data_IF_622732278629
#
_entry.id   IF_622732278629
#
_cell.length_a   1.000
_cell.length_b   1.000
_cell.length_c   1.000
_cell.angle_alpha   90.00
_cell.angle_beta   90.00
_cell.angle_gamma   90.00
#
_symmetry.space_group_name_H-M   'P 1'
#
loop_
_entity.id
_entity.type
_entity.pdbx_description
1 polymer ?
#
# COMPACT_ATOMS: atom_id res chain seq x y z
N UNK A 1 -0.93 -21.26 8.14
CA UNK A 1 -2.58 -21.53 8.71
C UNK A 1 -2.13 -22.88 10.06
N UNK A 2 -2.25 -22.14 11.40
CA UNK A 2 -1.87 -23.06 12.32
C UNK A 2 -3.79 -23.53 12.68
N UNK A 3 -3.26 -24.73 12.37
CA UNK A 3 -5.25 -25.09 12.32
C UNK A 3 -5.74 -25.20 13.85
N UNK A 4 -4.79 -25.16 14.99
CA UNK A 4 -5.11 -25.47 16.07
C UNK A 4 -5.69 -23.91 17.57
N UNK A 5 -5.06 -22.84 16.71
CA UNK A 5 -5.24 -21.58 16.46
C UNK A 5 -5.94 -20.79 15.62
N UNK A 6 -6.56 -21.20 14.94
CA UNK A 6 -6.93 -20.31 13.33
C UNK A 6 -5.90 -19.16 12.59
N UNK A 7 -4.87 -19.27 13.54
CA UNK A 7 -3.48 -18.20 13.04
C UNK A 7 -3.36 -18.16 11.77
N UNK A 8 -3.64 -17.36 11.02
CA UNK A 8 -2.83 -17.00 9.48
C UNK A 8 -2.07 -15.87 9.51
N UNK A 9 -0.69 -16.15 9.39
CA UNK A 9 -0.28 -14.66 8.91
C UNK A 9 0.71 -14.91 7.46
N UNK A 10 1.16 -14.10 7.23
CA UNK A 10 1.96 -13.92 5.99
C UNK A 10 2.97 -12.45 6.00
N UNK A 11 4.16 -12.90 5.63
CA UNK A 11 5.10 -11.68 4.97
C UNK A 11 5.70 -11.49 3.61
N UNK A 12 4.90 -10.35 2.88
CA UNK A 12 4.89 -10.14 1.30
C UNK A 12 5.27 -9.43 0.84
N UNK A 13 6.03 -8.90 -0.05
CA UNK A 13 6.03 -7.61 -0.82
C UNK A 13 5.18 -7.36 -1.80
N UNK A 14 4.45 -6.19 -2.04
CA UNK A 14 2.89 -5.91 -3.03
C UNK A 14 3.58 -4.76 -3.77
N UNK A 15 3.29 -4.91 -5.43
CA UNK A 15 3.40 -4.31 -6.11
C UNK A 15 1.97 -3.93 -6.53
N UNK A 16 1.49 -2.45 -7.01
CA UNK A 16 0.26 -1.59 -6.66
C UNK A 16 0.22 -0.69 -8.24
N UNK A 17 -0.41 -1.06 -9.26
CA UNK A 17 -0.60 -0.05 -10.44
C UNK A 17 -0.95 0.47 -10.94
N UNK A 18 -1.59 1.67 -10.43
CA UNK A 18 -3.14 2.28 -10.77
C UNK A 18 -2.81 4.01 -11.39
N UNK A 19 -3.76 3.95 -12.04
CA UNK A 19 -3.81 5.57 -13.10
C UNK A 19 -3.87 6.41 -11.85
N UNK A 20 -3.26 7.60 -11.37
CA UNK A 20 -3.14 8.04 -10.12
C UNK A 20 -2.70 9.81 -10.80
N UNK A 21 -2.56 11.31 -10.04
CA UNK A 21 -2.06 12.23 -10.43
C UNK A 21 -0.43 11.96 -10.57
N UNK A 22 0.04 12.34 -11.34
CA UNK A 22 1.94 12.00 -11.07
C UNK A 22 2.46 13.23 -10.36
N UNK A 23 1.83 14.84 -10.26
CA UNK A 23 2.17 15.69 -9.35
C UNK A 23 1.57 15.36 -7.52
N UNK A 24 1.10 14.41 -7.74
CA UNK A 24 0.64 14.28 -6.28
C UNK A 24 1.60 13.11 -6.04
N UNK A 25 1.96 12.18 -6.30
CA UNK A 25 2.47 11.32 -6.39
C UNK A 25 4.15 11.44 -6.37
N UNK A 26 4.78 12.37 -6.64
CA UNK A 26 5.99 13.19 -6.81
C UNK A 26 6.07 14.29 -5.24
N UNK A 27 4.81 14.84 -5.17
CA UNK A 27 5.08 15.51 -3.44
C UNK A 27 4.38 14.55 -2.55
N UNK A 28 3.87 13.42 -2.83
CA UNK A 28 4.01 12.48 -1.73
C UNK A 28 5.30 11.85 -1.60
N UNK A 29 6.15 11.28 -2.35
CA UNK A 29 7.16 10.89 -2.48
C UNK A 29 8.43 11.17 -1.74
N UNK A 30 8.31 12.90 -2.24
CA UNK A 30 9.00 13.98 -1.60
C UNK A 30 8.78 14.01 0.39
N UNK A 31 7.44 13.74 0.53
CA UNK A 31 6.96 14.00 2.28
C UNK A 31 7.32 12.97 2.96
N UNK A 32 6.53 11.50 2.16
CA UNK A 32 6.66 10.40 3.06
C UNK A 32 8.84 10.07 2.84
N UNK A 33 9.70 10.09 1.71
CA UNK A 33 10.72 9.67 1.92
C UNK A 33 11.63 10.79 2.69
N UNK A 34 11.50 12.36 3.12
CA UNK A 34 11.79 13.35 4.33
C UNK A 34 11.57 12.31 5.90
N UNK A 35 10.13 11.94 6.09
CA UNK A 35 9.52 12.03 7.06
C UNK A 35 9.35 10.18 7.70
N UNK A 36 9.69 9.32 6.41
CA UNK A 36 9.89 8.27 6.94
C UNK A 36 10.84 7.54 8.27
N UNK A 37 10.64 6.21 8.80
CA UNK A 37 11.57 6.49 9.78
C UNK A 37 12.74 6.17 9.81
N UNK A 38 13.47 6.03 10.30
CA UNK A 38 15.05 5.38 10.17
C UNK A 38 15.36 4.29 9.91
N UNK A 39 14.54 3.04 9.90
CA UNK A 39 14.71 1.71 9.82
C UNK A 39 14.44 1.49 8.41
N UNK A 40 15.68 1.32 7.70
CA UNK A 40 15.66 0.60 6.47
C UNK A 40 14.98 -0.51 6.11
N UNK A 41 14.08 -0.67 5.04
CA UNK A 41 13.64 -2.45 4.86
C UNK A 41 14.54 -3.67 4.10
N UNK A 42 14.48 -4.63 4.38
CA UNK A 42 15.65 -5.85 3.88
C UNK A 42 15.24 -5.99 2.81
N UNK A 43 16.43 -5.32 2.31
CA UNK A 43 16.22 -5.85 0.47
C UNK A 43 16.35 -7.71 0.12
N UNK A 44 16.70 -8.02 1.03
CA UNK A 44 17.20 -9.84 1.01
C UNK A 44 16.18 -10.24 1.48
N UNK A 45 15.05 -9.83 1.79
CA UNK A 45 13.76 -10.37 2.79
C UNK A 45 12.78 -11.80 1.59
N UNK A 46 13.14 -12.46 2.15
CA UNK A 46 11.98 -13.55 1.80
C UNK A 46 10.93 -13.52 0.36
N UNK A 47 10.09 -12.36 1.28
CA UNK A 47 9.31 -12.13 0.19
C UNK A 47 9.52 -11.20 -0.97
N UNK A 48 10.76 -10.40 -0.77
CA UNK A 48 10.41 -9.33 -1.90
C UNK A 48 12.10 -10.15 -2.97
N UNK A 49 12.63 -10.67 -2.31
CA UNK A 49 13.55 -12.07 -3.12
C UNK A 49 13.04 -12.71 -4.16
N UNK A 50 11.93 -13.52 -3.48
CA UNK A 50 10.77 -13.87 -4.61
C UNK A 50 10.39 -13.37 -5.56
N UNK A 51 9.88 -12.00 -5.51
CA UNK A 51 8.75 -11.39 -5.90
C UNK A 51 9.65 -10.43 -7.13
N UNK A 52 11.17 -10.32 -6.69
CA UNK A 52 12.48 -9.34 -8.10
C UNK A 52 12.85 -11.06 -8.67
N UNK A 53 12.88 -11.78 -8.29
CA UNK A 53 13.15 -13.45 -8.88
C UNK A 53 12.19 -13.70 -10.57
N UNK A 54 10.88 -13.24 -9.61
CA UNK A 54 9.54 -13.43 -10.73
C UNK A 54 9.48 -12.07 -11.85
N UNK A 55 10.38 -10.82 -11.12
CA UNK A 55 10.16 -9.93 -12.01
C UNK A 55 11.04 -9.77 -13.06
N UNK A 56 12.29 -10.02 -12.75
CA UNK A 56 13.66 -9.83 -13.07
C UNK A 56 14.45 -11.02 -13.25
N UNK A 57 15.72 -10.53 -14.28
CA UNK A 57 16.64 -11.65 -14.45
C UNK A 57 17.71 -11.19 -13.56
N UNK A 58 18.53 -12.46 -13.15
CA UNK A 58 19.55 -12.08 -11.93
C UNK A 58 20.46 -10.94 -11.95
N UNK A 59 20.75 -10.26 -13.45
CA UNK A 59 21.69 -9.57 -14.05
C UNK A 59 21.05 -7.98 -13.34
N UNK A 60 19.97 -8.47 -13.70
CA UNK A 60 18.98 -7.18 -12.45
C UNK A 60 18.90 -7.14 -11.34
N UNK A 61 18.39 -8.09 -10.96
CA UNK A 61 18.34 -7.84 -9.35
C UNK A 61 19.87 -7.61 -9.01
N UNK A 62 20.81 -8.07 -9.29
CA UNK A 62 21.87 -8.12 -8.56
C UNK A 62 22.06 -6.55 -8.79
N UNK A 63 22.08 -6.08 -9.72
CA UNK A 63 22.22 -4.45 -9.96
C UNK A 63 21.69 -3.36 -9.33
N UNK A 64 20.37 -4.18 -9.17
CA UNK A 64 19.37 -3.35 -7.60
C UNK A 64 19.73 -3.15 -6.45
N UNK A 65 20.14 -4.81 -5.91
CA UNK A 65 20.69 -4.70 -4.58
C UNK A 65 21.72 -4.33 -4.70
N UNK A 66 22.80 -3.58 -5.64
CA UNK A 66 24.16 -2.85 -5.59
C UNK A 66 23.85 -1.85 -5.52
N UNK A 67 22.92 -1.25 -6.58
CA UNK A 67 22.96 0.12 -6.77
C UNK A 67 22.21 1.12 -4.79
N UNK A 68 22.08 0.46 -3.96
CA UNK A 68 21.86 0.97 -2.72
C UNK A 68 20.77 2.15 -2.88
N UNK A 69 19.44 2.00 -2.72
CA UNK A 69 18.64 2.66 -2.64
C UNK A 69 18.85 4.12 -4.13
N UNK A 70 18.66 3.77 -5.45
CA UNK A 70 19.01 4.96 -6.35
C UNK A 70 17.14 5.88 -6.24
N UNK A 71 16.90 6.93 -6.55
CA UNK A 71 15.57 7.62 -7.02
C UNK A 71 15.25 6.97 -8.38
N UNK A 72 16.04 6.66 -8.70
CA UNK A 72 14.94 5.48 -10.61
C UNK A 72 15.23 3.99 -9.90
N UNK A 73 13.94 3.51 -9.53
CA UNK A 73 14.10 2.00 -9.78
C UNK A 73 13.83 1.40 -11.12
N UNK A 74 14.24 0.20 -10.69
CA UNK A 74 14.20 -0.80 -12.41
C UNK A 74 12.77 -0.91 -13.20
N UNK A 75 12.73 -1.17 -13.92
CA UNK A 75 11.44 -0.59 -15.19
C UNK A 75 10.37 -1.54 -14.00
N UNK A 76 10.54 -2.93 -13.72
CA UNK A 76 10.12 -3.50 -13.23
C UNK A 76 9.20 -3.70 -11.52
N UNK A 77 10.09 -2.34 -11.14
CA UNK A 77 9.25 -1.64 -9.66
C UNK A 77 9.08 -0.26 -10.34
N UNK A 78 8.66 0.21 -10.98
CA UNK A 78 8.14 1.44 -11.25
C UNK A 78 6.77 1.51 -11.89
N UNK A 79 6.47 0.71 -10.44
CA UNK A 79 4.95 0.65 -10.29
C UNK A 79 4.66 1.80 -9.50
N UNK A 80 3.10 2.68 -9.26
CA UNK A 80 2.82 3.14 -8.06
C UNK A 80 2.87 3.26 -7.22
N UNK A 81 2.86 1.95 -6.44
CA UNK A 81 3.45 1.81 -5.48
C UNK A 81 3.96 0.39 -5.12
N UNK A 82 5.07 -0.05 -4.55
CA UNK A 82 5.79 -1.06 -4.01
C UNK A 82 5.87 -1.37 -2.94
N UNK A 83 5.59 -2.26 -1.78
CA UNK A 83 5.83 -2.59 -0.52
C UNK A 83 6.64 -3.13 -0.49
N UNK A 84 7.79 -3.51 0.00
CA UNK A 84 8.88 -4.58 0.38
C UNK A 84 8.45 -5.08 0.83
N UNK A 85 7.86 -4.92 1.97
CA UNK A 85 7.21 -5.93 3.11
C UNK A 85 6.19 -5.14 4.29
N UNK A 86 5.51 -6.50 4.01
CA UNK A 86 4.00 -6.00 4.69
C UNK A 86 3.98 -7.79 5.63
N UNK A 87 3.87 -7.48 6.68
CA UNK A 87 3.16 -8.70 7.46
C UNK A 87 1.59 -8.74 8.13
N UNK A 88 1.06 -9.27 7.27
CA UNK A 88 -0.68 -9.78 7.53
C UNK A 88 -0.52 -10.48 8.39
N UNK A 89 -1.68 -10.65 9.10
CA UNK A 89 -2.81 -10.98 9.75
C UNK A 89 -4.01 -11.60 9.40
N UNK A 90 -4.28 -12.70 9.46
CA UNK A 90 -6.10 -12.84 8.99
C UNK A 90 -6.96 -12.51 9.97
N UNK A 91 -7.90 -11.37 9.59
CA UNK A 91 -9.21 -11.03 10.75
C UNK A 91 -10.34 -11.75 9.55
N UNK A 92 -11.12 -12.86 11.01
CA UNK A 92 -12.00 -13.88 10.50
C UNK A 92 -13.20 -13.41 10.79
N UNK A 93 -13.20 -12.24 11.70
CA UNK A 93 -14.68 -11.24 11.93
C UNK A 93 -15.26 -10.50 10.69
N UNK A 94 -13.68 -9.86 10.09
CA UNK A 94 -13.76 -8.68 9.07
C UNK A 94 -13.77 -9.43 7.65
N UNK A 95 -12.80 -10.30 7.37
CA UNK A 95 -12.83 -11.25 6.51
C UNK A 95 -11.59 -10.80 5.37
N UNK A 96 -10.70 -9.83 5.93
CA UNK A 96 -9.54 -9.29 5.64
C UNK A 96 -8.22 -9.73 6.34
N UNK A 97 -6.78 -9.53 4.88
CA UNK A 97 -5.80 -9.75 5.79
C UNK A 97 -5.66 -7.80 6.18
N UNK A 98 -4.82 -8.07 7.77
CA UNK A 98 -4.63 -6.45 8.28
C UNK A 98 -3.21 -7.14 8.37
N UNK A 99 -2.18 -5.14 8.20
CA UNK A 99 -0.75 -5.52 8.93
C UNK A 99 -1.07 -5.68 10.23
N UNK A 100 0.43 -5.88 11.00
CA UNK A 100 0.12 -5.89 12.26
C UNK A 100 1.63 -4.92 12.30
N UNK A 101 2.12 -4.27 11.95
CA UNK A 101 3.73 -3.66 12.03
C UNK A 101 3.10 -2.61 11.32
N UNK A 102 4.56 -1.69 11.49
CA UNK A 102 4.97 -0.60 10.58
C UNK A 102 4.97 -1.36 8.76
N UNK A 103 4.92 -0.83 7.54
CA UNK A 103 4.73 -1.21 6.46
C UNK A 103 6.27 -0.71 5.77
N UNK A 104 6.69 -1.34 4.98
CA UNK A 104 8.04 -1.36 4.18
C UNK A 104 7.48 -1.16 3.26
N UNK A 105 7.72 0.53 2.70
CA UNK A 105 7.82 1.00 1.33
C UNK A 105 8.76 1.33 0.77
N UNK A 106 8.51 0.33 -0.35
CA UNK A 106 9.84 0.56 -1.58
C UNK A 106 10.02 1.38 -2.31
N UNK A 107 8.75 2.08 -2.69
CA UNK A 107 8.87 2.93 -3.99
C UNK A 107 7.39 3.77 -4.13
N UNK A 108 7.65 4.86 -4.39
CA UNK A 108 6.35 5.95 -4.94
C UNK A 108 6.67 5.93 -6.08
N UNK A 109 5.83 6.05 -7.41
CA UNK A 109 5.94 6.19 -9.02
C UNK A 109 7.07 5.81 -9.29
N UNK A 110 7.99 4.63 -9.02
CA UNK A 110 9.24 4.06 -9.50
C UNK A 110 10.65 4.92 -8.82
N UNK A 111 9.81 6.08 -7.64
CA UNK A 111 11.41 6.59 -6.95
C UNK A 111 11.36 5.96 -5.58
N UNK A 112 12.31 5.16 -5.16
CA UNK A 112 12.62 4.56 -4.08
C UNK A 112 12.34 5.48 -2.71
N UNK A 113 12.15 4.46 -2.06
CA UNK A 113 11.82 4.92 -0.31
C UNK A 113 12.61 3.84 0.43
N UNK A 114 12.03 2.88 0.04
CA UNK A 114 13.38 1.33 1.07
C UNK A 114 13.20 1.85 2.84
N UNK A 115 11.86 2.23 3.13
CA UNK A 115 12.08 2.22 4.89
C UNK A 115 10.34 1.84 4.98
N UNK A 116 10.13 1.38 7.08
CA UNK A 116 9.08 1.66 7.13
C UNK A 116 8.51 2.44 7.71
N UNK A 117 7.48 2.74 7.43
CA UNK A 117 6.41 3.61 7.88
C UNK A 117 5.24 3.19 8.53
N UNK A 118 4.99 4.21 9.34
CA UNK A 118 3.50 4.34 10.42
C UNK A 118 2.37 4.21 9.40
N UNK A 119 1.54 3.20 9.36
CA UNK A 119 0.51 3.04 8.27
C UNK A 119 -0.38 1.71 8.79
N UNK A 120 -1.37 1.52 7.61
CA UNK A 120 -1.92 0.63 8.28
C UNK A 120 -2.56 0.12 6.82
N UNK A 121 -2.31 -1.42 6.10
CA UNK A 121 -2.68 -1.91 4.71
C UNK A 121 -3.49 -2.88 4.92
N UNK A 122 -5.38 -2.92 4.67
CA UNK A 122 -5.85 -3.79 4.78
C UNK A 122 -6.37 -4.53 3.33
N UNK A 123 -6.20 -5.78 3.50
CA UNK A 123 -7.01 -6.49 1.39
C UNK A 123 -8.39 -7.80 2.46
N UNK A 124 -9.46 -6.09 2.12
CA UNK A 124 -10.64 -7.12 2.57
C UNK A 124 -11.23 -8.01 1.37
N UNK A 125 -12.08 -9.08 1.65
CA UNK A 125 -12.66 -9.80 0.81
C UNK A 125 -14.36 -9.50 0.93
N UNK A 126 -14.98 -8.98 0.05
CA UNK A 126 -16.93 -8.28 0.56
C UNK A 126 -17.46 -9.28 -1.34
N UNK A 127 -18.48 -9.44 -0.98
CA UNK A 127 -19.51 -9.65 -1.85
C UNK A 127 -19.42 -9.10 -2.90
N UNK A 128 -18.98 -7.66 -3.07
CA UNK A 128 -19.03 -6.59 -3.98
C UNK A 128 -18.22 -6.61 -4.82
N UNK A 129 -16.74 -7.61 -4.48
CA UNK A 129 -15.57 -7.32 -4.87
C UNK A 129 -14.60 -6.51 -3.87
N UNK A 130 -13.37 -7.14 -3.99
CA UNK A 130 -12.59 -7.16 -3.16
C UNK A 130 -11.78 -5.21 -2.47
N UNK A 131 -11.64 -4.83 -1.80
CA UNK A 131 -11.37 -3.81 -1.07
C UNK A 131 -9.98 -3.73 -0.70
N UNK A 132 -9.29 -3.00 -0.62
CA UNK A 132 -8.08 -2.11 -0.58
C UNK A 132 -7.74 -0.84 0.48
N UNK A 133 -7.64 -0.84 0.99
CA UNK A 133 -7.31 -0.06 2.06
C UNK A 133 -5.64 0.54 2.30
N UNK A 134 -5.56 1.64 1.91
CA UNK A 134 -3.94 1.93 2.35
C UNK A 134 -3.58 3.53 3.20
N UNK A 135 -3.34 3.13 4.58
CA UNK A 135 -2.90 4.34 4.96
C UNK A 135 -1.55 4.87 5.67
N UNK A 136 -1.08 5.85 5.45
CA UNK A 136 0.67 6.26 5.51
C UNK A 136 0.23 7.37 6.19
N UNK A 137 1.07 7.30 7.58
CA UNK A 137 1.06 8.74 8.34
C UNK A 137 2.69 8.68 9.26
N UNK A 138 4.20 9.14 8.57
CA UNK A 138 4.88 9.42 8.87
C UNK A 138 5.28 10.97 9.57
N UNK A 139 3.51 11.83 8.67
CA UNK A 139 3.67 12.94 9.23
C UNK A 139 2.16 13.51 8.47
N UNK A 140 2.19 13.33 7.38
CA UNK A 140 1.31 14.10 6.85
C UNK A 140 0.14 12.59 6.33
N UNK A 141 -0.92 12.47 7.06
CA UNK A 141 -2.03 11.20 6.57
C UNK A 141 -2.08 11.42 5.26
N UNK A 142 -1.90 10.07 4.08
CA UNK A 142 -2.23 9.66 2.64
C UNK A 142 -3.26 8.37 3.39
N UNK A 143 -4.63 8.43 3.02
CA UNK A 143 -5.66 7.37 2.90
C UNK A 143 -6.06 7.04 1.46
N UNK A 144 -5.95 6.04 1.27
CA UNK A 144 -6.70 5.13 -0.36
C UNK A 144 -7.14 4.38 -0.05
N UNK A 145 -8.75 4.09 -0.83
CA UNK A 145 -9.60 3.00 -0.46
C UNK A 145 -9.87 2.39 -2.11
N UNK A 146 -9.44 1.43 -2.81
CA UNK A 146 -9.91 0.89 -3.71
C UNK A 146 -11.00 -0.35 -3.54
N UNK A 147 -12.19 0.14 -4.45
CA UNK A 147 -13.47 -0.55 -4.44
C UNK A 147 -14.32 -0.10 -5.60
N UNK A 148 -14.93 -1.40 -5.94
CA UNK A 148 -15.37 -1.44 -7.30
C UNK A 148 -15.57 -0.53 -8.19
N UNK A 149 -13.56 -0.44 -8.84
CA UNK A 149 -12.57 0.21 -10.00
C UNK A 149 -12.48 1.44 -9.70
N UNK A 150 -13.18 2.30 -8.20
CA UNK A 150 -13.01 3.56 -8.01
C UNK A 150 -11.81 3.78 -6.53
N UNK A 151 -10.94 4.38 -7.16
CA UNK A 151 -9.66 4.76 -6.57
C UNK A 151 -10.57 5.82 -5.08
N UNK A 152 -10.20 6.08 -4.46
CA UNK A 152 -10.82 7.18 -3.34
C UNK A 152 -9.43 7.69 -2.57
N UNK A 153 -9.07 8.82 -2.77
CA UNK A 153 -7.79 9.34 -2.16
C UNK A 153 -8.10 10.68 -1.20
N UNK A 154 -7.73 10.32 0.59
CA UNK A 154 -7.57 11.61 1.12
C UNK A 154 -6.24 11.77 1.70
N UNK A 155 -5.71 12.96 1.66
CA UNK A 155 -4.40 13.73 2.94
C UNK A 155 -5.15 14.55 3.42
N UNK A 156 -4.17 14.90 4.41
CA UNK A 156 -4.37 15.71 5.58
C UNK A 156 -3.90 17.60 4.93
N UNK A 157 -3.02 16.89 3.71
CA UNK A 157 -2.58 17.96 3.16
C UNK A 157 -3.85 18.55 2.11
N UNK A 158 -4.08 19.85 2.38
CA UNK A 158 -5.30 20.27 1.52
C UNK A 158 -4.86 20.45 0.39
N UNK A 159 -3.26 20.38 -0.63
CA UNK A 159 -3.41 21.05 -1.99
C UNK A 159 -3.30 19.53 -2.45
N UNK A 160 -2.68 18.82 -2.22
CA UNK A 160 -2.87 17.11 -3.07
C UNK A 160 -4.40 16.83 -3.27
N UNK A 161 -5.27 17.23 -2.56
CA UNK A 161 -6.78 17.38 -2.67
C UNK A 161 -7.00 18.21 -4.03
N UNK A 162 -6.58 19.28 -3.77
CA UNK A 162 -6.94 20.45 -4.44
C UNK A 162 -6.18 20.14 -6.36
N UNK A 163 -5.48 19.56 -6.28
CA UNK A 163 -4.27 19.07 -7.34
C UNK A 163 -5.38 17.92 -8.12
N UNK A 164 -5.91 17.11 -7.45
CA UNK A 164 -6.65 16.19 -7.86
C UNK A 164 -8.01 16.56 -8.40
N UNK A 165 -8.82 17.48 -7.87
CA UNK A 165 -9.86 18.51 -8.36
C UNK A 165 -9.71 19.44 -9.31
N UNK A 166 -8.87 19.68 -9.52
CA UNK A 166 -8.14 20.56 -10.69
C UNK A 166 -7.53 19.57 -11.89
N UNK A 167 -7.63 18.70 -12.10
CA UNK A 167 -7.70 17.51 -13.01
C UNK A 167 -9.12 17.29 -13.81
N UNK A 168 -9.01 17.49 -15.16
CA UNK A 168 -9.51 17.19 -16.05
C UNK A 168 -10.45 15.84 -16.04
N UNK A 169 -11.84 15.44 -15.76
CA UNK A 169 -12.02 14.07 -15.35
C UNK A 169 -11.35 12.45 -16.46
N UNK A 170 -11.01 13.23 -17.78
CA UNK A 170 -10.08 12.58 -18.30
C UNK A 170 -8.96 11.81 -17.81
N UNK A 171 -8.60 12.93 -17.55
CA UNK A 171 -6.85 12.36 -16.22
C UNK A 171 -7.22 11.84 -15.25
N UNK A 172 -8.60 11.76 -14.51
CA UNK A 172 -8.73 10.85 -13.87
C UNK A 172 -9.55 9.27 -13.84
N UNK A 173 -9.58 8.93 -15.14
CA UNK A 173 -10.19 8.13 -15.53
C UNK A 173 -9.87 6.74 -16.84
N UNK A 174 -9.87 6.02 -16.74
CA UNK A 174 -9.74 4.81 -17.67
C UNK A 174 -10.81 4.52 -18.13
N UNK A 175 -11.25 4.79 -19.40
CA UNK A 175 -12.65 4.37 -20.01
C UNK A 175 -12.74 2.64 -19.61
N UNK A 176 -13.70 2.36 -19.99
CA UNK A 176 -14.21 0.07 -20.40
C UNK A 176 -13.41 0.87 -21.48
N UNK A 177 -12.52 -0.65 -21.26
CA UNK A 177 -11.92 -1.39 -22.98
C UNK A 177 -12.56 -2.37 -23.24
N UNK A 178 -11.85 -3.00 -24.19
CA UNK A 178 -12.40 -4.59 -25.00
C UNK A 178 -11.43 -5.13 -23.67
N UNK A 179 -11.83 -6.04 -22.61
CA UNK A 179 -11.36 -6.77 -21.80
C UNK A 179 -10.56 -6.09 -20.46
N UNK A 180 -10.75 -4.66 -20.16
CA UNK A 180 -10.32 -3.83 -19.42
C UNK A 180 -11.38 -3.60 -18.43
N UNK A 181 -11.76 -3.33 -16.96
CA UNK A 181 -12.73 -2.78 -16.27
C UNK A 181 -12.61 -1.26 -16.25
N UNK A 182 -13.82 -0.57 -16.22
CA UNK A 182 -13.18 1.02 -16.00
C UNK A 182 -12.46 1.34 -14.73
N UNK A 183 -11.51 2.22 -15.17
CA UNK A 183 -11.08 2.79 -13.20
C UNK A 183 -11.49 4.35 -13.44
N UNK A 184 -11.20 4.78 -12.18
CA UNK A 184 -10.88 5.88 -11.94
C UNK A 184 -10.77 6.15 -10.57
N UNK A 185 -9.70 7.75 -10.19
CA UNK A 185 -9.65 8.60 -8.82
C UNK A 185 -10.49 9.15 -8.38
N UNK A 186 -11.57 9.82 -7.23
CA UNK A 186 -11.25 10.76 -6.75
C UNK A 186 -11.21 11.10 -5.64
N UNK A 187 -11.35 12.28 -4.62
CA UNK A 187 -11.00 12.53 -3.89
C UNK A 187 -12.09 11.59 -2.54
N UNK A 188 -11.64 11.82 -1.42
CA UNK A 188 -12.75 11.60 -0.13
C UNK A 188 -12.19 12.42 1.18
N UNK A 189 -12.55 12.22 1.99
CA UNK A 189 -13.06 12.70 3.17
C UNK A 189 -12.16 12.27 4.74
N UNK A 190 -12.18 13.13 5.71
CA UNK A 190 -11.66 12.52 6.71
C UNK A 190 -12.15 11.86 7.56
N UNK A 191 -13.76 12.03 7.66
CA UNK A 191 -14.61 10.98 8.21
C UNK A 191 -14.47 9.53 7.58
N UNK A 192 -14.22 9.52 6.54
CA UNK A 192 -13.61 8.20 5.97
C UNK A 192 -12.66 7.65 6.12
N UNK A 193 -11.72 8.23 6.71
CA UNK A 193 -10.69 8.21 7.01
C UNK A 193 -10.82 7.28 8.59
N UNK A 194 -11.02 8.37 9.66
CA UNK A 194 -11.81 7.88 10.85
C UNK A 194 -12.49 6.88 11.17
N UNK A 195 -13.79 6.18 10.01
CA UNK A 195 -14.30 5.44 10.08
C UNK A 195 -13.30 3.90 9.83
N UNK A 196 -12.05 4.26 9.11
CA UNK A 196 -11.75 2.75 8.87
C UNK A 196 -10.54 2.98 9.76
N UNK A 197 -10.43 3.76 10.71
CA UNK A 197 -9.50 3.49 11.70
C UNK A 197 -10.17 3.16 12.77
N UNK A 198 -11.48 3.81 13.15
CA UNK A 198 -12.24 3.40 13.90
C UNK A 198 -12.78 1.04 13.88
N UNK A 199 -12.57 1.44 12.57
CA UNK A 199 -13.07 -0.14 12.28
C UNK A 199 -11.60 -0.94 12.24
N UNK A 200 -10.44 -0.87 12.45
CA UNK A 200 -9.56 -1.19 13.21
C UNK A 200 -9.40 -1.55 14.65
N UNK A 201 -9.33 -0.79 15.57
CA UNK A 201 -9.41 -1.08 16.60
C UNK A 201 -10.34 -1.91 17.27
N UNK A 202 -11.49 -1.95 16.97
CA UNK A 202 -12.82 -3.15 17.45
C UNK A 202 -12.78 -4.46 16.74
N UNK A 203 -10.94 -4.53 16.00
CA UNK A 203 -10.98 -5.55 15.38
C UNK A 203 -10.18 -6.18 16.30
N UNK A 204 -9.47 -5.75 17.02
CA UNK A 204 -7.79 -5.94 17.91
C UNK A 204 -8.66 -6.73 19.33
N UNK A 205 -9.73 -6.18 19.78
CA UNK A 205 -9.78 -6.22 21.41
C UNK A 205 -10.57 -8.02 21.48
N UNK A 206 -11.03 -8.62 20.11
CA UNK A 206 -11.66 -9.87 20.20
C UNK A 206 -10.34 -11.38 19.77
N UNK A 207 -9.06 -11.22 20.17
CA UNK A 207 -8.14 -12.02 19.81
C UNK A 207 -7.94 -13.16 21.15
N UNK A 208 -8.27 -14.27 21.23
CA UNK A 208 -8.03 -14.60 22.77
C UNK A 208 -7.05 -14.68 23.26
N UNK A 209 -6.69 -14.32 24.13
CA UNK A 209 -5.37 -13.96 25.07
C UNK A 209 -4.82 -15.01 25.09
N UNK A 210 -3.55 -15.24 24.65
CA UNK A 210 -2.41 -16.30 24.74
C UNK A 210 -2.95 -16.32 26.48
N UNK A 211 -3.14 -17.63 26.97
CA UNK A 211 -3.66 -18.20 28.02
C UNK A 211 -2.22 -18.88 27.88
N UNK A 212 -1.05 -18.34 28.25
CA UNK A 212 0.66 -19.41 27.99
C UNK A 212 0.07 -20.30 28.95
N UNK A 213 0.14 -21.86 28.90
CA UNK A 213 0.19 -23.01 29.31
C UNK A 213 1.51 -23.39 29.38
#
# INVERSE_FOLDING_TARGET
>A
HRMKTGRLTSRVAITLDFLFADEVLDAMHKELASNATGIPTDLEADGLSEALIRLMNPREINRFLVARITDKQPKQLRQTMVFDDVDFKWNTKTRSFRSVDAIGLGSIDGQGVHRYIDGELELRKRRSGDEISIYLNPATEHFFTYRRNTMRYYASNSEHLTSILNLKPSKRSIPRGEGLPRYSFITTTYGNLLRFLDGLEQGEDDDPVDLEE
#
